data_IF_246000114844
#
_entry.id   IF_246000114844
#
_cell.length_a   1.000
_cell.length_b   1.000
_cell.length_c   1.000
_cell.angle_alpha   90.00
_cell.angle_beta   90.00
_cell.angle_gamma   90.00
#
_symmetry.space_group_name_H-M   'P 1'
#
loop_
_entity.id
_entity.type
_entity.pdbx_description
1 polymer ?
#
# COMPACT_ATOMS: atom_id res chain seq x y z
N UNK A 1 -26.10 5.19 -31.19
CA UNK A 1 -25.43 5.53 -30.14
C UNK A 1 -24.83 4.48 -29.50
N UNK A 2 -23.43 3.84 -29.89
CA UNK A 2 -23.05 2.56 -29.40
C UNK A 2 -21.95 3.21 -28.61
N UNK A 3 -22.91 2.64 -27.25
CA UNK A 3 -21.68 2.56 -26.02
C UNK A 3 -20.28 1.92 -26.52
N UNK A 4 -19.71 2.57 -25.86
CA UNK A 4 -18.48 1.96 -26.83
C UNK A 4 -18.06 1.67 -24.68
N UNK A 5 -18.25 0.38 -25.05
CA UNK A 5 -18.23 -0.98 -23.79
C UNK A 5 -16.57 -1.02 -23.78
N UNK A 6 -15.54 -0.13 -23.66
CA UNK A 6 -14.21 -0.41 -23.22
C UNK A 6 -14.01 -0.42 -21.57
N UNK A 7 -13.67 -1.60 -21.13
CA UNK A 7 -13.61 -1.34 -19.93
C UNK A 7 -13.62 -0.13 -19.15
N UNK A 8 -15.08 -0.36 -17.98
CA UNK A 8 -15.25 0.96 -17.34
C UNK A 8 -14.06 1.29 -16.11
N UNK A 9 -13.52 2.05 -16.26
CA UNK A 9 -12.32 2.25 -15.81
C UNK A 9 -13.03 3.34 -14.28
N UNK A 10 -13.23 3.25 -12.95
CA UNK A 10 -13.50 3.98 -12.17
C UNK A 10 -13.02 5.20 -12.26
N UNK A 11 -13.89 6.21 -12.97
CA UNK A 11 -12.57 7.27 -12.22
C UNK A 11 -12.83 7.94 -11.41
N UNK A 12 -13.84 7.93 -10.23
CA UNK A 12 -13.94 8.33 -8.82
C UNK A 12 -12.65 8.32 -8.20
N UNK A 13 -11.47 6.06 -8.66
CA UNK A 13 -10.37 5.73 -7.38
C UNK A 13 -9.28 6.12 -8.55
N UNK A 14 -9.00 6.89 -9.98
CA UNK A 14 -8.38 6.74 -10.28
C UNK A 14 -8.25 8.36 -9.58
N UNK A 15 -9.21 9.35 -9.60
CA UNK A 15 -9.05 10.60 -8.73
C UNK A 15 -8.69 10.91 -7.54
N UNK A 16 -9.00 9.99 -6.63
CA UNK A 16 -8.86 9.48 -5.55
C UNK A 16 -7.40 8.76 -5.21
N UNK A 17 -6.48 8.35 -5.90
CA UNK A 17 -5.62 7.50 -5.70
C UNK A 17 -4.59 9.08 -6.20
N UNK A 18 -4.96 9.70 -7.02
CA UNK A 18 -4.32 10.90 -7.61
C UNK A 18 -3.89 11.81 -6.42
N UNK A 19 -5.39 12.01 -5.92
CA UNK A 19 -5.32 12.41 -4.88
C UNK A 19 -4.22 12.46 -3.76
N UNK A 20 -4.54 11.36 -3.15
CA UNK A 20 -3.43 10.35 -2.28
C UNK A 20 -1.97 10.15 -2.28
N UNK A 21 -1.76 10.03 -3.84
CA UNK A 21 -0.56 10.77 -3.98
C UNK A 21 0.04 12.22 -3.95
N UNK A 22 -1.16 13.10 -4.83
CA UNK A 22 -0.69 14.23 -3.84
C UNK A 22 -0.23 15.25 -2.86
N UNK A 23 -0.99 14.88 -2.25
CA UNK A 23 -1.39 14.57 -0.60
C UNK A 23 0.12 14.03 -0.13
N UNK A 24 0.78 12.86 -0.53
CA UNK A 24 1.62 12.61 -0.29
C UNK A 24 3.09 13.15 -0.23
N UNK A 25 3.18 13.41 -1.84
CA UNK A 25 4.51 14.24 -2.23
C UNK A 25 4.19 15.50 -1.33
N UNK A 26 3.45 16.63 -0.98
CA UNK A 26 2.63 17.91 -0.23
C UNK A 26 4.26 17.49 1.19
N UNK A 27 2.85 16.39 1.75
CA UNK A 27 3.36 16.10 3.07
C UNK A 27 5.18 15.73 3.34
N UNK A 28 5.31 15.37 2.00
CA UNK A 28 6.92 15.09 2.54
C UNK A 28 7.63 16.00 2.22
N UNK A 29 7.22 17.11 1.10
CA UNK A 29 8.12 18.29 1.00
C UNK A 29 7.35 19.28 1.48
N UNK A 30 7.39 19.83 2.97
CA UNK A 30 7.07 20.76 3.59
C UNK A 30 8.16 22.24 3.02
N UNK A 31 9.03 22.16 2.05
CA UNK A 31 9.81 23.27 2.12
C UNK A 31 11.09 22.96 3.08
N UNK A 32 10.64 23.66 4.13
CA UNK A 32 11.35 24.16 5.48
C UNK A 32 10.58 23.44 6.66
N UNK A 33 11.51 22.51 7.33
CA UNK A 33 11.18 21.47 8.27
C UNK A 33 11.16 22.75 9.62
N UNK A 34 11.48 23.62 9.63
CA UNK A 34 11.24 24.97 10.85
C UNK A 34 10.01 25.47 10.45
N UNK A 35 9.18 25.74 9.49
CA UNK A 35 7.58 26.12 9.30
C UNK A 35 6.91 25.52 8.26
N UNK A 36 6.42 24.44 8.69
CA UNK A 36 5.69 23.17 8.98
C UNK A 36 4.53 24.01 9.33
N UNK A 37 3.76 24.03 8.15
CA UNK A 37 1.90 23.93 8.73
C UNK A 37 1.44 22.92 9.56
N UNK A 38 0.70 23.90 10.42
CA UNK A 38 0.35 22.48 11.83
C UNK A 38 -0.24 21.39 11.05
N UNK A 39 -1.52 21.64 10.34
CA UNK A 39 -2.06 20.29 9.61
C UNK A 39 -1.02 19.37 8.93
N UNK A 40 -0.13 19.66 8.62
CA UNK A 40 1.11 19.11 7.61
C UNK A 40 1.80 18.14 8.33
N UNK A 41 1.53 18.70 9.57
CA UNK A 41 3.17 18.33 10.56
C UNK A 41 2.53 16.78 11.52
N UNK A 42 3.11 15.57 11.33
CA UNK A 42 2.90 14.17 12.32
C UNK A 42 2.44 14.58 13.54
N UNK A 43 1.28 14.16 14.01
CA UNK A 43 1.00 14.23 15.50
C UNK A 43 2.38 13.72 16.24
N UNK A 44 2.34 14.42 17.42
CA UNK A 44 2.93 13.21 18.56
C UNK A 44 3.07 11.97 18.83
N UNK A 45 1.83 11.41 19.13
CA UNK A 45 1.47 10.31 19.85
C UNK A 45 0.07 10.44 19.94
N UNK A 46 -0.73 11.56 20.67
CA UNK A 46 -2.19 11.50 20.72
C UNK A 46 -2.14 12.09 19.73
N UNK A 47 -3.40 12.06 19.05
CA UNK A 47 -4.01 12.99 17.61
C UNK A 47 -3.99 12.48 16.41
N UNK A 48 -4.95 12.79 15.43
CA UNK A 48 -4.53 12.59 14.08
C UNK A 48 -4.49 13.36 13.30
N UNK A 49 -3.74 13.98 12.51
CA UNK A 49 -3.59 14.97 11.52
C UNK A 49 -4.08 14.10 10.26
N UNK A 50 -4.08 15.33 9.25
CA UNK A 50 -4.33 14.88 7.48
C UNK A 50 -3.28 13.91 7.24
N UNK A 51 -2.10 14.17 7.36
CA UNK A 51 -0.83 13.25 6.74
C UNK A 51 -0.97 12.09 7.20
N UNK A 52 -1.28 11.87 8.78
CA UNK A 52 -1.79 9.96 9.19
C UNK A 52 -2.37 9.50 8.07
N UNK A 53 -3.13 10.13 7.54
CA UNK A 53 -3.63 9.48 6.90
C UNK A 53 -3.83 9.09 5.33
N UNK A 54 -2.87 9.20 5.01
CA UNK A 54 -2.29 9.44 3.50
C UNK A 54 -1.96 7.79 3.56
N UNK A 55 -1.14 7.20 4.43
CA UNK A 55 -0.99 5.73 4.38
C UNK A 55 -2.17 4.71 4.30
N UNK A 56 -3.45 4.91 5.39
CA UNK A 56 -4.85 4.85 5.18
C UNK A 56 -5.05 4.71 4.06
N UNK A 57 -5.49 5.50 3.07
CA UNK A 57 -5.85 5.56 2.19
C UNK A 57 -5.25 4.92 1.16
N UNK A 58 -4.23 5.11 0.88
CA UNK A 58 -2.81 4.16 0.09
C UNK A 58 -3.64 2.80 0.43
N UNK A 59 -3.34 2.11 1.33
CA UNK A 59 -3.68 0.66 1.30
C UNK A 59 -5.43 0.35 1.29
N UNK A 60 -6.13 1.64 1.67
CA UNK A 60 -7.85 1.39 0.93
C UNK A 60 -7.99 0.89 -0.18
N UNK A 61 -7.19 1.98 -1.02
CA UNK A 61 -7.18 2.29 -2.95
C UNK A 61 -6.36 0.66 -2.89
N UNK A 62 -5.28 0.17 -2.55
CA UNK A 62 -4.92 -0.71 -3.09
C UNK A 62 -5.78 -2.37 -2.69
N UNK A 63 -6.90 -2.38 -1.58
CA UNK A 63 -7.75 -2.94 -1.36
C UNK A 63 -8.99 -3.29 -2.74
N UNK A 64 -9.58 -2.17 -2.35
CA UNK A 64 -10.61 -1.77 -3.82
C UNK A 64 -9.80 -1.93 -4.98
N UNK A 65 -8.92 -1.41 -5.81
CA UNK A 65 -8.21 -2.22 -6.52
C UNK A 65 -7.44 -4.14 -6.52
N UNK A 66 -7.35 -4.40 -5.80
CA UNK A 66 -7.55 -5.78 -5.78
C UNK A 66 -9.18 -6.60 -6.09
N UNK A 67 -9.94 -5.95 -4.55
CA UNK A 67 -11.66 -6.48 -5.76
C UNK A 67 -11.76 -6.22 -7.08
N UNK A 68 -11.33 -5.00 -7.57
CA UNK A 68 -11.93 -4.58 -8.95
C UNK A 68 -11.19 -5.62 -9.83
N UNK A 69 -9.85 -5.53 -10.04
CA UNK A 69 -8.75 -6.16 -11.24
C UNK A 69 -8.74 -7.40 -10.71
N UNK A 70 -8.95 -8.40 -9.60
CA UNK A 70 -8.93 -9.83 -9.54
C UNK A 70 -10.71 -10.55 -9.64
N UNK A 71 -11.70 -9.72 -9.32
CA UNK A 71 -12.75 -10.28 -9.09
C UNK A 71 -13.36 -10.33 -10.42
N UNK A 72 -13.19 -9.84 -11.58
CA UNK A 72 -13.69 -9.27 -12.72
C UNK A 72 -12.72 -10.62 -13.16
N UNK A 73 -11.71 -11.15 -12.82
CA UNK A 73 -10.65 -12.31 -13.54
C UNK A 73 -11.05 -13.58 -13.21
N UNK A 74 -11.53 -13.62 -12.03
CA UNK A 74 -11.48 -15.11 -11.20
C UNK A 74 -13.23 -15.06 -11.78
N UNK A 75 -13.92 -14.55 -11.86
CA UNK A 75 -15.58 -14.25 -12.63
C UNK A 75 -15.56 -14.68 -13.76
N UNK A 76 -14.48 -14.03 -15.04
CA UNK A 76 -14.64 -14.47 -16.32
C UNK A 76 -13.64 -15.78 -16.64
N UNK A 77 -12.90 -16.20 -16.16
CA UNK A 77 -11.87 -17.43 -16.61
C UNK A 77 -11.80 -18.41 -15.32
N UNK A 78 -12.19 -18.39 -13.66
CA UNK A 78 -11.98 -18.88 -12.82
C UNK A 78 -10.92 -18.62 -12.15
N UNK A 79 -10.49 -19.33 -11.20
CA UNK A 79 -8.99 -19.16 -10.83
C UNK A 79 -8.05 -20.74 -11.01
N UNK A 80 -7.30 -19.80 -11.82
CA UNK A 80 -6.18 -20.50 -12.28
C UNK A 80 -4.88 -19.91 -12.24
N UNK A 81 -3.60 -20.63 -12.47
CA UNK A 81 -2.48 -20.52 -11.81
C UNK A 81 -1.73 -18.93 -12.32
N UNK A 82 -2.30 -18.92 -13.50
CA UNK A 82 -1.93 -17.20 -14.10
C UNK A 82 -2.78 -16.36 -13.61
N UNK A 83 -3.49 -16.44 -12.65
CA UNK A 83 -3.89 -15.35 -11.23
C UNK A 83 -2.97 -15.45 -10.31
N UNK A 84 -2.61 -16.58 -9.80
CA UNK A 84 -1.20 -16.44 -8.56
C UNK A 84 0.09 -16.09 -9.28
N UNK A 85 0.11 -16.59 -10.35
CA UNK A 85 2.02 -15.72 -10.92
C UNK A 85 1.34 -14.22 -11.00
N UNK A 86 0.39 -13.86 -11.63
CA UNK A 86 0.33 -12.26 -11.98
C UNK A 86 0.28 -11.43 -10.57
N UNK A 87 -0.60 -12.05 -9.51
CA UNK A 87 -0.82 -11.69 -7.87
C UNK A 87 1.21 -11.82 -7.29
N UNK A 88 2.00 -12.95 -7.50
CA UNK A 88 3.03 -13.21 -7.36
C UNK A 88 4.42 -11.90 -8.10
N UNK A 89 3.75 -11.44 -9.59
CA UNK A 89 4.68 -11.07 -10.34
C UNK A 89 4.52 -9.56 -9.62
N UNK A 90 3.64 -9.26 -9.75
CA UNK A 90 3.07 -7.50 -8.74
C UNK A 90 3.87 -7.35 -7.64
N UNK A 91 3.41 -8.18 -6.43
CA UNK A 91 3.72 -7.95 -5.27
C UNK A 91 5.56 -8.20 -5.54
N UNK A 92 6.16 -8.90 -6.47
CA UNK A 92 7.76 -8.67 -6.52
C UNK A 92 8.52 -7.45 -7.28
N UNK A 93 8.03 -7.06 -8.18
CA UNK A 93 7.72 -5.48 -9.04
C UNK A 93 8.00 -4.49 -7.70
N UNK A 94 6.95 -4.35 -6.54
CA UNK A 94 6.63 -3.46 -5.49
C UNK A 94 7.63 -3.76 -4.60
N UNK A 95 7.81 -4.94 -4.22
CA UNK A 95 8.78 -5.04 -3.10
C UNK A 95 10.79 -4.86 -3.59
N UNK A 96 10.67 -5.49 -5.24
CA UNK A 96 12.04 -5.18 -5.83
C UNK A 96 12.06 -3.52 -6.14
N UNK A 97 11.11 -2.64 -6.69
CA UNK A 97 11.27 -1.20 -6.52
C UNK A 97 10.88 -0.37 -5.64
N UNK A 98 11.10 -1.17 -4.44
CA UNK A 98 11.30 -0.48 -2.78
C UNK A 98 12.55 -0.98 -2.35
N UNK A 99 13.03 -2.17 -2.57
CA UNK A 99 14.46 -2.41 -2.08
C UNK A 99 15.15 -1.18 -3.60
N UNK A 100 14.95 -1.34 -4.63
CA UNK A 100 15.81 -0.17 -5.65
C UNK A 100 15.66 0.74 -4.83
N UNK A 101 14.38 1.32 -4.76
CA UNK A 101 14.80 3.25 -4.25
C UNK A 101 15.41 2.96 -2.45
N UNK A 102 15.09 1.95 -1.58
CA UNK A 102 15.99 2.14 -0.81
C UNK A 102 17.76 1.69 -0.78
N UNK A 103 17.82 1.32 -1.70
CA UNK A 103 19.63 1.21 -2.10
C UNK A 103 19.72 2.44 -2.98
N UNK A 104 19.22 2.77 -3.24
CA UNK A 104 19.12 4.21 -4.06
C UNK A 104 19.35 5.88 -3.75
N UNK A 105 21.01 6.47 -3.88
CA UNK A 105 21.53 6.54 -4.49
C UNK A 105 22.51 5.62 -4.07
N UNK A 106 22.97 4.22 -5.00
CA UNK A 106 23.85 3.03 -5.05
C UNK A 106 25.78 4.20 -3.71
N UNK A 107 26.02 4.84 -4.48
CA UNK A 107 27.07 5.82 -3.95
C UNK A 107 26.77 6.86 -2.79
N UNK A 108 27.52 6.76 -1.90
CA UNK A 108 27.01 8.08 -0.96
C UNK A 108 27.93 9.04 -1.38
N UNK A 109 27.98 10.05 -2.51
CA UNK A 109 29.11 11.08 -2.70
C UNK A 109 29.27 11.95 -1.30
N UNK A 110 28.11 12.07 0.21
CA UNK A 110 28.65 13.11 0.79
C UNK A 110 29.97 12.20 1.79
N UNK A 111 28.97 10.63 1.87
CA UNK A 111 30.52 9.71 2.94
C UNK A 111 31.80 8.89 2.02
N UNK A 112 31.50 8.97 0.58
CA UNK A 112 32.81 8.64 -0.18
C UNK A 112 32.71 6.82 -0.14
N UNK A 113 31.50 6.66 -0.06
CA UNK A 113 31.25 4.82 0.66
C UNK A 113 30.32 4.69 -0.69
N UNK A 114 30.62 3.08 -0.93
CA UNK A 114 29.64 2.05 -1.47
C UNK A 114 28.48 1.68 -0.63
N UNK A 115 27.53 1.52 -1.01
CA UNK A 115 26.22 0.64 -0.08
C UNK A 115 26.64 1.16 1.44
N UNK A 116 26.30 1.49 1.95
CA UNK A 116 25.83 1.21 3.68
C UNK A 116 24.91 0.07 3.87
N UNK A 117 25.36 -0.90 4.11
CA UNK A 117 23.77 -1.71 4.66
C UNK A 117 23.25 -1.50 5.85
N UNK A 118 23.93 -1.05 6.76
CA UNK A 118 23.58 -0.92 7.81
C UNK A 118 22.78 0.11 8.11
N UNK A 119 22.25 1.21 6.98
CA UNK A 119 21.42 2.34 7.09
C UNK A 119 20.68 2.24 6.41
N UNK A 120 20.80 0.75 4.99
CA UNK A 120 19.23 0.54 4.30
C UNK A 120 18.02 -0.05 4.95
N UNK A 121 17.30 0.75 5.01
CA UNK A 121 15.81 0.85 5.01
C UNK A 121 15.25 -0.52 4.80
N UNK A 122 15.19 -2.00 4.81
CA UNK A 122 15.07 -2.92 4.51
C UNK A 122 13.32 -3.18 4.27
N UNK A 123 12.94 -2.68 5.26
CA UNK A 123 11.11 -2.38 5.45
C UNK A 123 10.25 -1.20 5.32
N UNK A 124 11.08 -0.74 4.23
CA UNK A 124 10.01 1.07 3.89
C UNK A 124 8.26 0.78 3.23
N UNK A 125 8.13 1.40 3.00
CA UNK A 125 6.84 1.91 2.57
C UNK A 125 6.17 0.97 1.60
N UNK A 126 6.93 0.69 0.53
CA UNK A 126 6.80 -0.02 -0.83
C UNK A 126 6.64 -1.71 -0.48
N UNK A 127 8.00 -2.05 0.08
CA UNK A 127 7.80 -3.60 0.94
C UNK A 127 6.46 -3.81 1.38
N UNK A 128 6.29 -2.89 2.66
CA UNK A 128 5.08 -3.25 3.04
C UNK A 128 3.87 -3.81 2.21
N UNK A 129 3.62 -2.15 1.55
CA UNK A 129 2.53 -2.72 0.27
C UNK A 129 2.48 -3.45 0.06
N UNK A 130 3.57 -4.01 -0.54
CA UNK A 130 3.76 -5.32 -1.28
C UNK A 130 3.49 -6.65 -0.41
N UNK A 131 4.09 -6.67 0.69
CA UNK A 131 3.45 -8.35 1.25
C UNK A 131 1.98 -7.86 1.47
N UNK A 132 1.67 -6.85 2.48
CA UNK A 132 0.15 -6.62 2.79
C UNK A 132 -1.00 -6.88 1.26
N UNK A 133 -0.16 -6.41 -0.18
CA UNK A 133 -1.13 -6.83 -1.13
C UNK A 133 -1.00 -8.27 -1.66
N UNK A 134 0.10 -8.83 -1.29
CA UNK A 134 0.30 -10.50 -1.59
C UNK A 134 -0.88 -10.96 -0.85
N UNK A 135 -0.63 -10.93 0.60
CA UNK A 135 -1.67 -12.10 1.16
C UNK A 135 -3.05 -11.55 1.40
N UNK A 136 -3.31 -10.36 1.11
CA UNK A 136 -4.83 -9.97 0.53
C UNK A 136 -5.22 -10.63 -0.72
N UNK A 137 -4.44 -9.82 -1.46
CA UNK A 137 -5.12 -10.94 -2.78
C UNK A 137 -5.12 -12.61 -3.08
N UNK A 138 -4.20 -12.96 -2.32
CA UNK A 138 -4.14 -14.55 -1.42
C UNK A 138 -5.63 -15.48 -0.88
N UNK A 139 -5.62 -14.36 0.26
CA UNK A 139 -7.09 -14.67 0.67
C UNK A 139 -8.57 -13.73 -0.20
N UNK A 140 -8.12 -12.91 -0.66
CA UNK A 140 -9.54 -12.58 -1.72
C UNK A 140 -9.85 -13.73 -2.87
N UNK A 141 -8.59 -14.84 -3.12
CA UNK A 141 -8.74 -15.57 -4.27
C UNK A 141 -9.34 -16.33 -3.83
N UNK A 142 -9.31 -16.79 -2.47
CA UNK A 142 -9.91 -18.30 -1.86
C UNK A 142 -10.98 -17.97 -0.94
N UNK A 143 -11.59 -17.17 -0.96
CA UNK A 143 -12.12 -16.74 0.43
C UNK A 143 -13.57 -15.71 -0.08
N UNK A 144 -14.70 -15.76 0.64
CA UNK A 144 -15.74 -15.12 0.64
C UNK A 144 -15.60 -13.76 1.10
N UNK A 145 -16.56 -12.82 0.95
CA UNK A 145 -16.78 -12.00 1.14
C UNK A 145 -17.08 -11.78 3.04
N UNK A 146 -17.67 -12.69 3.11
CA UNK A 146 -18.19 -13.50 4.61
C UNK A 146 -17.20 -13.94 5.52
N UNK A 147 -16.20 -14.76 4.79
CA UNK A 147 -14.89 -14.84 5.06
C UNK A 147 -13.91 -14.15 5.40
N UNK A 148 -13.85 -13.46 4.53
CA UNK A 148 -13.05 -11.97 4.58
C UNK A 148 -13.29 -10.90 5.94
N UNK A 149 -15.02 -10.66 5.83
CA UNK A 149 -14.76 -9.93 7.42
C UNK A 149 -14.74 -10.58 8.48
N UNK A 150 -15.04 -11.75 8.33
CA UNK A 150 -14.36 -12.77 9.72
C UNK A 150 -12.82 -13.06 10.09
N UNK A 151 -12.42 -12.47 8.70
CA UNK A 151 -10.88 -12.99 8.97
C UNK A 151 -10.27 -11.50 9.16
N UNK A 152 -10.72 -10.18 8.72
CA UNK A 152 -10.28 -8.74 9.17
C UNK A 152 -11.05 -8.79 10.94
N UNK A 153 -11.81 -9.21 11.10
CA UNK A 153 -12.66 -9.00 12.92
C UNK A 153 -11.71 -9.79 13.24
N UNK A 154 -11.14 -10.98 12.86
CA UNK A 154 -10.25 -11.95 14.24
C UNK A 154 -8.53 -11.31 13.79
N UNK A 155 -8.19 -10.47 12.50
CA UNK A 155 -6.91 -9.77 12.59
C UNK A 155 -7.32 -8.56 13.95
N UNK A 156 -8.66 -7.90 14.22
CA UNK A 156 -8.21 -6.91 14.82
C UNK A 156 -8.58 -7.14 16.39
N UNK A 157 -9.49 -8.49 16.84
CA UNK A 157 -9.54 -8.81 18.19
C UNK A 157 -8.07 -9.84 18.05
N UNK A 158 -7.47 -10.50 16.80
CA UNK A 158 -6.23 -10.71 18.02
C UNK A 158 -4.70 -9.53 18.21
N UNK A 159 -5.24 -8.67 17.52
CA UNK A 159 -4.08 -7.41 17.75
C UNK A 159 -4.31 -6.90 19.03
N UNK A 160 -6.04 -6.57 19.57
CA UNK A 160 -6.06 -6.13 20.48
C UNK A 160 -5.89 -6.82 21.72
N UNK A 161 -5.98 -8.74 21.56
CA UNK A 161 -5.13 -8.88 22.56
C UNK A 161 -4.04 -9.16 22.84
N UNK A 162 -3.44 -8.93 21.88
CA UNK A 162 -1.80 -9.17 21.95
C UNK A 162 -1.67 -7.86 22.90
N UNK A 163 -2.07 -6.90 22.14
CA UNK A 163 -1.90 -5.54 22.78
C UNK A 163 -2.64 -5.09 24.30
N UNK A 164 -3.62 -6.12 24.76
CA UNK A 164 -3.94 -6.14 26.26
C UNK A 164 -3.48 -7.06 26.74
N UNK A 165 -2.88 -8.03 26.61
CA UNK A 165 -2.60 -9.43 27.50
C UNK A 165 -0.86 -9.68 27.62
N UNK A 166 -0.09 -8.86 26.92
CA UNK A 166 1.02 -9.27 26.68
C UNK A 166 2.11 -7.79 26.61
N UNK A 167 0.99 -6.68 27.37
CA UNK A 167 1.36 -5.48 27.86
C UNK A 167 0.89 -5.61 29.25
#
# INVERSE_FOLDING_TARGET
MSENTGQNRLLSLDVFRGMTIAGMVLVNNPGTWSAIYSPLAHAEWHGATPTDFVFPFFLFIVGIAITLALGKRVEQAGINKDIYLKIFRRALIIFALGLFLATFPFYNFTRNEWLDVSTVRIMGVLQRIAICYLIASLIFVRTNWKQQAIIAAALLLVYWALMTLIN
#
